data_IF_704492978784
#
_entry.id   IF_704492978784
#
_cell.length_a   1.000
_cell.length_b   1.000
_cell.length_c   1.000
_cell.angle_alpha   90.00
_cell.angle_beta   90.00
_cell.angle_gamma   90.00
#
_symmetry.space_group_name_H-M   'P 1'
#
loop_
_entity.id
_entity.type
_entity.pdbx_description
1 polymer ?
#
# COMPACT_ATOMS: atom_id res chain seq x y z
N UNK A 1 -17.79 -13.72 0.79
CA UNK A 1 -17.13 -13.44 1.85
C UNK A 1 -17.45 -12.34 2.72
N UNK A 2 -16.96 -12.66 4.06
CA UNK A 2 -17.38 -11.95 4.75
C UNK A 2 -16.53 -10.64 5.01
N UNK A 3 -16.92 -9.08 5.38
CA UNK A 3 -16.08 -8.09 5.21
C UNK A 3 -15.14 -8.05 6.53
N UNK A 4 -14.04 -7.05 6.62
CA UNK A 4 -12.54 -7.66 7.30
C UNK A 4 -13.33 -6.45 8.35
N UNK A 5 -13.54 -6.93 9.86
CA UNK A 5 -13.84 -6.21 10.88
C UNK A 5 -12.85 -5.15 11.29
N UNK A 6 -13.24 -4.27 12.48
CA UNK A 6 -12.23 -3.46 12.63
C UNK A 6 -10.77 -3.88 13.15
N UNK A 7 -10.51 -4.82 14.06
CA UNK A 7 -9.72 -5.59 14.46
C UNK A 7 -9.13 -6.04 13.76
N UNK A 8 -9.49 -6.79 12.08
CA UNK A 8 -8.96 -7.26 11.09
C UNK A 8 -7.91 -6.42 10.78
N UNK A 9 -8.55 -5.39 10.41
CA UNK A 9 -8.19 -4.16 9.34
C UNK A 9 -6.60 -3.83 9.82
N UNK A 10 -6.85 -3.71 11.59
CA UNK A 10 -5.38 -3.12 12.09
C UNK A 10 -4.37 -4.33 12.32
N UNK A 11 -5.27 -5.47 12.05
CA UNK A 11 -3.80 -6.86 12.19
C UNK A 11 -3.42 -6.72 10.58
N UNK A 12 -4.24 -6.37 9.59
CA UNK A 12 -3.75 -6.45 8.28
C UNK A 12 -2.53 -5.09 7.90
N UNK A 13 -2.96 -4.45 8.46
CA UNK A 13 -1.97 -2.56 9.21
C UNK A 13 -1.07 -3.38 9.19
N UNK A 14 -0.47 -3.91 10.60
CA UNK A 14 0.33 -4.03 11.28
C UNK A 14 1.61 -5.04 10.54
N UNK A 15 0.91 -6.07 9.53
CA UNK A 15 1.17 -7.60 8.94
C UNK A 15 2.21 -6.51 7.87
N UNK A 16 1.10 -5.53 6.94
CA UNK A 16 2.01 -4.95 5.93
C UNK A 16 2.94 -3.73 6.16
N UNK A 17 3.28 -3.36 7.09
CA UNK A 17 4.01 -2.11 7.68
C UNK A 17 5.27 -2.87 7.87
N UNK A 18 5.45 -4.29 8.04
CA UNK A 18 6.56 -5.01 8.24
C UNK A 18 7.08 -5.77 6.90
N UNK A 19 6.18 -5.40 5.99
CA UNK A 19 6.98 -5.71 4.90
C UNK A 19 7.66 -4.74 3.89
N UNK A 20 8.29 -4.93 3.30
CA UNK A 20 8.75 -4.31 2.03
C UNK A 20 7.59 -4.02 0.63
N UNK A 21 7.55 -2.71 0.58
CA UNK A 21 6.49 -2.88 -0.53
C UNK A 21 6.15 -3.52 -1.77
N UNK A 22 7.30 -4.02 -2.44
CA UNK A 22 6.79 -5.55 -3.11
C UNK A 22 6.13 -6.75 -2.48
N UNK A 23 6.90 -7.02 -1.40
CA UNK A 23 5.79 -8.31 -0.57
C UNK A 23 4.15 -7.36 0.04
N UNK A 24 4.30 -6.54 0.40
CA UNK A 24 3.22 -6.16 0.41
C UNK A 24 2.13 -5.32 -0.44
N UNK A 25 2.58 -4.72 -1.66
CA UNK A 25 1.61 -4.78 -2.95
C UNK A 25 1.49 -6.30 -3.18
N UNK A 26 2.64 -7.26 -3.73
CA UNK A 26 2.17 -8.57 -4.18
C UNK A 26 1.05 -9.05 -3.43
N UNK A 27 1.40 -9.11 -1.34
CA UNK A 27 0.23 -9.78 -1.29
C UNK A 27 -1.21 -9.63 -1.47
N UNK A 28 -1.77 -8.24 -1.05
CA UNK A 28 -2.85 -7.80 -1.69
C UNK A 28 -3.15 -7.64 -3.00
N UNK A 29 -2.64 -8.21 -3.90
CA UNK A 29 -2.95 -8.67 -4.77
C UNK A 29 -3.55 -9.98 -5.50
N UNK A 30 -3.41 -10.51 -4.00
CA UNK A 30 -3.40 -12.15 -4.49
C UNK A 30 -4.69 -12.18 -3.17
N UNK A 31 -4.45 -11.24 -2.39
CA UNK A 31 -5.55 -11.75 -1.04
C UNK A 31 -7.10 -11.50 -1.44
N UNK A 32 -7.62 -10.67 -2.07
CA UNK A 32 -8.48 -10.49 -3.01
C UNK A 32 -8.92 -11.05 -4.20
N UNK A 33 -9.92 -12.01 -4.59
CA UNK A 33 -10.06 -12.41 -6.15
C UNK A 33 -10.46 -11.39 -6.53
N UNK A 34 -11.85 -10.56 -5.89
CA UNK A 34 -12.28 -9.42 -6.25
C UNK A 34 -11.55 -8.06 -6.30
N UNK A 35 -10.46 -8.15 -5.40
CA UNK A 35 -9.63 -6.88 -5.91
C UNK A 35 -9.36 -6.13 -6.38
N UNK A 36 -8.85 -5.05 -6.82
CA UNK A 36 -8.62 -4.45 -8.16
C UNK A 36 -7.50 -3.04 -7.30
N UNK A 37 -6.19 -3.13 -7.54
CA UNK A 37 -5.67 -1.95 -7.80
C UNK A 37 -5.96 -0.93 -8.19
N UNK A 38 -6.61 0.34 -7.95
CA UNK A 38 -6.75 1.70 -8.24
C UNK A 38 -6.53 2.73 -8.52
N UNK A 39 -4.88 2.47 -8.63
CA UNK A 39 -3.73 3.55 -8.80
C UNK A 39 -2.09 3.05 -8.66
N UNK A 40 -1.31 2.90 -9.44
CA UNK A 40 -0.15 2.35 -8.99
C UNK A 40 0.77 3.83 -8.88
N UNK A 41 2.08 3.43 -7.64
CA UNK A 41 2.85 4.95 -7.60
C UNK A 41 1.81 6.18 -8.13
N UNK A 42 0.89 6.91 -7.44
CA UNK A 42 0.67 8.38 -8.08
C UNK A 42 0.95 9.18 -6.93
N UNK A 43 2.08 10.08 -7.93
CA UNK A 43 2.17 11.11 -7.07
C UNK A 43 1.54 12.46 -6.79
N UNK A 44 1.11 12.41 -5.89
CA UNK A 44 0.00 13.87 -6.09
C UNK A 44 1.00 14.02 -5.20
N UNK A 45 1.41 14.12 -3.53
CA UNK A 45 1.89 14.87 -2.94
C UNK A 45 3.76 14.75 -2.88
N UNK A 46 4.50 16.13 -3.13
CA UNK A 46 6.25 15.88 -3.55
C UNK A 46 6.37 14.86 -2.61
N UNK A 47 7.23 14.00 -3.41
CA UNK A 47 8.12 13.17 -2.27
C UNK A 47 7.42 12.31 -2.01
N UNK A 48 6.14 11.56 -2.17
CA UNK A 48 5.28 10.52 -1.52
C UNK A 48 4.27 10.11 -2.84
N UNK A 49 4.73 8.46 -3.12
CA UNK A 49 3.86 7.71 -4.41
C UNK A 49 3.30 6.99 -3.27
N UNK A 50 1.86 6.77 -3.78
CA UNK A 50 0.80 5.72 -3.33
C UNK A 50 0.31 4.95 -4.18
N UNK A 51 0.32 3.89 -3.43
CA UNK A 51 -0.36 2.92 -4.19
C UNK A 51 -1.97 2.18 -3.89
N UNK A 52 -2.83 2.24 -4.06
CA UNK A 52 -3.70 2.09 -3.31
C UNK A 52 -5.02 0.60 -4.32
N UNK A 53 -5.55 -0.11 -3.67
CA UNK A 53 -5.79 -1.49 -3.49
C UNK A 53 -8.06 -1.31 -3.32
N UNK A 54 -8.01 -1.37 -3.53
CA UNK A 54 -9.90 -1.74 -3.32
C UNK A 54 -10.00 -3.02 -3.18
N UNK A 55 -10.29 -3.43 -2.25
CA UNK A 55 -10.26 -5.35 -2.03
C UNK A 55 -12.05 -5.07 -1.61
N UNK A 56 -12.59 -5.39 -2.87
CA UNK A 56 -14.10 -4.94 -2.92
C UNK A 56 -14.86 -6.39 -1.94
N UNK A 57 -14.03 -7.70 -2.56
CA UNK A 57 -14.63 -9.13 -1.53
C UNK A 57 -14.15 -8.77 -0.22
N UNK A 58 -13.53 -8.20 0.41
CA UNK A 58 -12.96 -7.84 2.13
C UNK A 58 -13.66 -6.78 2.32
N UNK A 59 -14.30 -5.84 1.49
CA UNK A 59 -15.08 -4.56 2.14
C UNK A 59 -13.88 -3.11 3.08
N UNK A 60 -13.02 -3.52 1.95
CA UNK A 60 -11.96 -2.86 2.68
C UNK A 60 -10.90 -2.07 1.34
N UNK A 61 -10.40 -1.02 1.63
CA UNK A 61 -8.99 0.01 0.98
C UNK A 61 -7.85 -0.26 1.38
N UNK A 62 -6.62 -0.54 0.86
CA UNK A 62 -5.45 -0.14 1.51
C UNK A 62 -4.71 0.72 0.78
N UNK A 63 -4.25 2.01 1.37
CA UNK A 63 -3.02 2.35 0.44
C UNK A 63 -1.82 2.14 1.06
N UNK A 64 -0.66 1.40 0.47
CA UNK A 64 0.24 2.11 0.13
C UNK A 64 1.18 3.16 0.21
N UNK A 65 1.96 3.87 1.04
CA UNK A 65 2.67 5.06 0.75
C UNK A 65 4.14 4.94 0.78
N UNK A 66 4.80 5.19 -0.01
CA UNK A 66 6.33 5.17 -0.26
C UNK A 66 7.13 6.59 -0.63
N UNK A 67 8.08 6.42 -0.15
CA UNK A 67 9.05 7.91 -0.02
C UNK A 67 10.00 7.49 -0.73
N UNK A 68 10.75 8.49 -1.46
CA UNK A 68 12.11 8.95 -2.49
C UNK A 68 13.01 9.28 -1.61
N UNK A 69 13.90 8.48 -1.29
CA UNK A 69 15.29 9.09 -0.32
C UNK A 69 16.14 9.24 -1.47
N UNK A 70 16.47 10.36 -1.79
CA UNK A 70 17.69 10.53 -2.40
C UNK A 70 18.27 9.86 -2.00
N UNK A 71 19.44 9.15 -2.54
CA UNK A 71 20.41 9.00 -2.36
C UNK A 71 21.83 9.03 -2.89
N UNK A 72 22.36 10.11 -2.07
CA UNK A 72 23.68 10.61 -2.92
C UNK A 72 24.48 9.16 -3.47
N UNK A 73 25.09 9.37 -4.80
CA UNK A 73 25.09 8.37 -5.34
C UNK A 73 27.19 8.70 -5.62
N UNK A 74 27.64 7.39 -5.20
CA UNK A 74 29.61 7.38 -5.38
C UNK A 74 29.74 7.85 -6.49
N UNK A 75 29.01 7.77 -7.24
CA UNK A 75 29.31 8.04 -8.64
C UNK A 75 28.42 9.35 -9.55
N UNK A 76 29.35 10.50 -10.13
CA UNK A 76 28.50 11.51 -10.50
C UNK A 76 27.87 11.95 -11.86
N UNK A 77 27.46 10.11 -12.17
CA UNK A 77 26.80 9.83 -13.74
C UNK A 77 25.44 9.49 -13.38
N UNK A 78 25.35 9.09 -12.57
CA UNK A 78 24.04 8.33 -12.24
C UNK A 78 23.26 8.26 -10.84
N UNK A 79 21.93 9.35 -10.59
CA UNK A 79 21.24 9.00 -9.61
C UNK A 79 20.60 7.85 -9.39
N UNK A 80 20.79 7.46 -8.20
CA UNK A 80 19.85 6.17 -7.83
C UNK A 80 18.66 6.42 -6.60
N UNK A 81 17.71 6.36 -6.95
CA UNK A 81 16.39 6.95 -6.39
C UNK A 81 16.25 5.44 -5.28
N UNK A 82 16.51 5.18 -3.86
CA UNK A 82 15.68 4.60 -3.43
C UNK A 82 14.49 4.85 -2.50
N UNK A 83 13.43 3.64 -2.83
CA UNK A 83 12.14 4.02 -2.44
C UNK A 83 11.77 3.01 -1.47
N UNK A 84 11.37 3.67 -0.08
CA UNK A 84 10.85 3.23 1.16
C UNK A 84 9.59 2.91 1.60
N UNK A 85 9.10 1.60 1.85
CA UNK A 85 7.18 1.94 2.21
C UNK A 85 7.62 2.72 4.10
N UNK A 86 6.97 3.65 4.04
CA UNK A 86 6.70 4.72 5.12
C UNK A 86 5.65 4.42 5.74
N UNK A 87 4.60 4.55 5.53
CA UNK A 87 3.04 3.98 5.56
C UNK A 87 1.99 2.85 5.36
N UNK A 88 1.35 2.58 5.73
CA UNK A 88 0.26 1.63 5.45
C UNK A 88 -0.82 2.49 5.67
N UNK A 89 -2.34 2.25 5.43
CA UNK A 89 -3.29 3.08 5.71
C UNK A 89 -4.40 2.14 5.05
N UNK A 90 -5.08 1.60 5.74
CA UNK A 90 -6.26 0.46 5.95
C UNK A 90 -7.44 0.92 6.14
N UNK A 91 -8.19 1.57 5.58
CA UNK A 91 -9.65 1.56 5.68
C UNK A 91 -11.21 0.70 5.04
N UNK A 92 -12.22 0.58 5.81
CA UNK A 92 -12.95 0.12 5.12
C UNK A 92 -13.89 0.82 3.95
N UNK A 93 -14.63 0.01 2.86
CA UNK A 93 -15.41 0.45 1.98
C UNK A 93 -16.57 1.26 2.60
N UNK A 94 -16.81 2.23 1.93
CA UNK A 94 -18.49 2.79 2.31
C UNK A 94 -19.59 1.36 2.35
N UNK A 95 -19.25 0.76 1.67
CA UNK A 95 -20.02 -0.88 1.93
C UNK A 95 -20.11 -2.08 2.98
N UNK A 96 -19.11 -1.55 3.38
CA UNK A 96 -18.48 -2.13 4.81
C UNK A 96 -18.81 -1.25 6.43
N UNK A 97 -20.34 -1.95 6.82
CA UNK A 97 -20.42 -0.54 8.11
C UNK A 97 -20.21 -1.24 9.31
N UNK A 98 -19.41 -2.88 9.25
CA UNK A 98 -18.78 -3.45 10.05
C UNK A 98 -16.99 -2.21 11.14
#
# INVERSE_FOLDING_TARGET
MAYLTASQRAELQGELEQLSFRRANGRLKRMDPMGRMAYYRNAQNTGQWTTKHILSGLGTQVTLVEINLLKETEKPTRVRNEYTLAEVIVEATPDNRN
#
